data_IF_931449462917
#
_entry.id   IF_931449462917
#
_cell.length_a   1.000
_cell.length_b   1.000
_cell.length_c   1.000
_cell.angle_alpha   90.00
_cell.angle_beta   90.00
_cell.angle_gamma   90.00
#
_symmetry.space_group_name_H-M   'P 1'
#
loop_
_entity.id
_entity.type
_entity.pdbx_description
1 polymer ?
#
# COMPACT_ATOMS: atom_id res chain seq x y z
N UNK A 1 19.51 5.70 -3.52
CA UNK A 1 18.01 6.72 -3.44
C UNK A 1 17.16 6.64 -4.59
N UNK A 2 15.96 5.72 -3.96
CA UNK A 2 15.03 6.01 -4.76
C UNK A 2 14.06 7.12 -5.03
N UNK A 3 13.74 7.64 -5.93
CA UNK A 3 12.87 8.89 -6.13
C UNK A 3 11.50 8.52 -7.12
N UNK A 4 10.75 9.36 -6.59
CA UNK A 4 9.37 9.17 -7.58
C UNK A 4 9.26 9.14 -9.09
N UNK A 5 9.16 7.78 -9.67
CA UNK A 5 9.27 7.46 -11.14
C UNK A 5 8.78 8.57 -12.24
N UNK A 6 9.06 8.91 -13.07
CA UNK A 6 9.06 9.40 -14.68
C UNK A 6 7.84 8.85 -15.18
N UNK A 7 7.00 9.46 -16.00
CA UNK A 7 5.89 8.58 -16.64
C UNK A 7 6.49 8.08 -17.67
N UNK A 8 5.46 6.75 -17.37
CA UNK A 8 5.72 5.57 -18.97
C UNK A 8 6.75 4.38 -18.17
N UNK A 9 6.79 4.30 -16.64
CA UNK A 9 7.70 3.14 -16.39
C UNK A 9 6.36 2.29 -15.58
N UNK A 10 5.22 2.80 -15.79
CA UNK A 10 3.76 2.26 -15.11
C UNK A 10 2.30 2.51 -15.85
N UNK A 11 1.70 2.02 -15.45
CA UNK A 11 0.28 2.06 -15.93
C UNK A 11 -0.30 3.51 -15.49
N UNK A 12 -0.88 4.52 -16.51
CA UNK A 12 -1.29 5.56 -15.91
C UNK A 12 -2.15 6.37 -14.57
N UNK A 13 -3.10 4.94 -13.98
CA UNK A 13 -4.07 4.97 -13.42
C UNK A 13 -3.28 4.52 -11.90
N UNK A 14 -1.81 4.72 -11.66
CA UNK A 14 -1.21 4.81 -10.52
C UNK A 14 -0.54 5.88 -10.48
N UNK A 15 -0.58 7.21 -11.66
CA UNK A 15 -0.45 8.44 -11.18
C UNK A 15 -0.85 9.16 -10.06
N UNK A 16 -2.05 8.65 -9.18
CA UNK A 16 -3.03 9.12 -8.16
C UNK A 16 -2.55 8.80 -6.94
N UNK A 17 -1.12 7.74 -6.94
CA UNK A 17 -0.45 7.43 -6.09
C UNK A 17 1.06 7.83 -5.94
N UNK A 18 1.14 7.90 -7.07
CA UNK A 18 2.45 8.37 -7.10
C UNK A 18 2.53 9.66 -7.49
N UNK A 19 2.04 10.40 -7.65
CA UNK A 19 1.64 12.35 -7.67
C UNK A 19 1.84 12.58 -6.07
N UNK A 20 1.13 10.97 -4.75
CA UNK A 20 1.18 11.52 -3.59
C UNK A 20 2.55 12.05 -3.24
N UNK A 21 3.54 11.27 -3.73
CA UNK A 21 5.15 11.19 -2.93
C UNK A 21 5.69 12.99 -3.37
N UNK A 22 6.24 13.45 -2.02
CA UNK A 22 7.09 14.45 -1.74
C UNK A 22 8.35 14.42 -3.19
N UNK A 23 8.36 15.41 -3.65
CA UNK A 23 9.36 15.43 -4.69
C UNK A 23 11.16 15.66 -3.81
N UNK A 24 12.05 14.68 -4.19
CA UNK A 24 13.06 14.94 -3.69
C UNK A 24 13.90 14.10 -2.52
N UNK A 25 12.09 12.84 -2.19
CA UNK A 25 12.02 12.04 -0.92
C UNK A 25 12.52 10.89 -1.51
N UNK A 26 13.68 10.08 -0.53
CA UNK A 26 13.79 8.75 -0.80
C UNK A 26 12.73 8.08 -0.30
N UNK A 27 11.85 6.76 -1.53
CA UNK A 27 11.04 5.84 -1.50
C UNK A 27 10.94 4.90 -0.09
N UNK A 28 12.16 4.77 0.18
CA UNK A 28 12.84 3.70 1.24
C UNK A 28 12.29 4.71 2.41
N UNK A 29 12.41 5.91 3.22
CA UNK A 29 12.65 6.53 4.32
C UNK A 29 11.07 6.98 4.18
N UNK A 30 10.21 7.18 3.00
CA UNK A 30 8.13 7.12 3.11
C UNK A 30 8.62 5.85 3.62
N UNK A 31 8.61 4.54 2.85
CA UNK A 31 8.17 3.34 3.23
C UNK A 31 8.58 3.03 4.43
N UNK A 32 9.45 3.20 4.91
CA UNK A 32 10.03 3.07 6.63
C UNK A 32 9.14 3.71 7.62
N UNK A 33 8.81 5.23 7.50
CA UNK A 33 7.62 5.27 8.33
C UNK A 33 6.05 5.42 8.01
N UNK A 34 5.97 4.70 7.39
CA UNK A 34 4.14 4.22 6.91
C UNK A 34 3.68 3.79 8.41
N UNK A 35 4.02 2.49 8.74
CA UNK A 35 3.56 2.27 10.00
C UNK A 35 3.70 2.75 11.36
N UNK A 36 4.71 3.38 11.17
CA UNK A 36 4.46 4.84 12.32
C UNK A 36 3.29 5.37 12.53
N UNK A 37 3.52 6.20 11.38
CA UNK A 37 2.65 7.17 10.63
C UNK A 37 0.97 6.80 10.55
N UNK A 38 0.63 5.19 10.31
CA UNK A 38 -0.64 4.91 10.82
C UNK A 38 -1.04 4.19 12.26
N UNK A 39 0.14 4.05 12.42
CA UNK A 39 -0.04 3.59 13.91
C UNK A 39 -0.56 5.06 15.16
N UNK A 40 0.06 6.25 14.88
CA UNK A 40 -0.12 7.65 15.69
C UNK A 40 -1.14 7.88 14.89
N UNK A 41 -1.93 7.97 13.75
CA UNK A 41 -2.93 8.03 13.11
C UNK A 41 -4.18 7.79 13.53
N UNK A 42 -4.07 6.60 14.67
CA UNK A 42 -5.27 6.03 14.99
C UNK A 42 -4.64 5.54 16.46
N UNK A 43 -4.20 6.26 17.16
CA UNK A 43 -3.66 5.83 18.30
C UNK A 43 -4.81 6.43 19.30
N UNK A 44 -5.73 6.82 19.44
CA UNK A 44 -7.00 7.33 20.10
C UNK A 44 -8.49 6.80 19.40
N UNK A 45 -8.03 5.86 18.75
CA UNK A 45 -9.28 5.39 17.83
C UNK A 45 -9.49 3.65 18.96
N UNK A 46 -11.12 3.63 19.09
CA UNK A 46 -12.17 2.68 19.37
C UNK A 46 -12.12 1.53 18.37
N UNK A 47 -11.95 0.34 19.07
CA UNK A 47 -12.68 -0.76 18.33
C UNK A 47 -13.68 -0.86 17.78
N UNK A 48 -14.55 -0.08 18.40
CA UNK A 48 -15.96 0.12 17.66
C UNK A 48 -16.02 0.90 16.77
N UNK A 49 -15.18 1.86 16.77
CA UNK A 49 -15.05 2.93 15.49
C UNK A 49 -14.29 2.55 14.52
N UNK A 50 -13.27 1.79 14.84
CA UNK A 50 -12.28 1.15 13.66
C UNK A 50 -13.35 -0.26 12.73
N UNK A 51 -14.52 -0.33 12.99
CA UNK A 51 -15.18 -1.06 12.58
C UNK A 51 -16.49 -0.42 11.95
N UNK A 52 -16.23 1.21 11.42
CA UNK A 52 -17.40 2.14 10.90
C UNK A 52 -16.71 2.40 9.74
N UNK A 53 -17.46 2.50 8.70
CA UNK A 53 -17.25 3.10 7.16
C UNK A 53 -17.78 4.69 7.47
N UNK A 54 -17.10 5.95 6.78
CA UNK A 54 -17.40 7.09 6.73
C UNK A 54 -18.89 6.95 6.11
N UNK A 55 -19.44 6.14 5.37
CA UNK A 55 -20.95 6.35 4.91
C UNK A 55 -21.10 4.95 4.62
N UNK A 56 -22.31 4.98 4.86
CA UNK A 56 -23.05 3.59 4.26
C UNK A 56 -22.28 2.99 2.85
N UNK A 57 -22.36 1.92 3.09
CA UNK A 57 -21.42 0.82 2.07
C UNK A 57 -19.98 1.42 1.88
N UNK A 58 -19.96 2.02 2.53
CA UNK A 58 -17.86 2.42 2.89
C UNK A 58 -17.62 1.80 3.63
N UNK A 59 -15.90 0.89 3.42
CA UNK A 59 -15.42 0.14 3.97
C UNK A 59 -14.97 0.63 5.57
N UNK A 60 -14.77 -0.26 6.52
CA UNK A 60 -14.33 0.55 7.90
C UNK A 60 -12.75 0.50 7.83
N UNK A 61 -12.73 1.35 8.64
CA UNK A 61 -11.26 1.43 9.23
C UNK A 61 -10.10 0.13 8.93
N UNK A 62 -11.21 -0.75 10.10
CA UNK A 62 -10.30 -2.25 9.92
C UNK A 62 -9.80 -2.73 8.56
N UNK A 63 -11.52 -2.62 7.62
CA UNK A 63 -10.87 -2.81 5.75
C UNK A 63 -9.84 -2.22 5.32
N UNK A 64 -10.02 -0.99 5.39
CA UNK A 64 -9.17 -0.26 4.79
C UNK A 64 -7.28 -0.57 5.09
N UNK A 65 -7.16 -0.76 6.40
CA UNK A 65 -5.88 -1.34 6.67
C UNK A 65 -5.75 -2.96 6.36
N UNK A 66 -6.52 -3.77 6.84
CA UNK A 66 -6.22 -5.00 5.60
C UNK A 66 -6.44 -5.05 4.44
N UNK A 67 -6.80 -3.67 3.61
CA UNK A 67 -6.91 -3.75 1.73
C UNK A 67 -5.27 -3.14 1.91
N UNK A 68 -4.90 -2.49 2.53
CA UNK A 68 -3.58 -1.85 2.56
C UNK A 68 -2.26 -3.16 2.84
N UNK A 69 -2.25 -3.82 3.62
CA UNK A 69 -1.83 -5.14 3.68
C UNK A 69 -2.08 -6.03 2.60
N UNK A 70 -3.01 -6.37 1.80
CA UNK A 70 -2.98 -7.54 1.06
C UNK A 70 -2.73 -6.71 -0.76
N UNK A 71 -2.97 -5.26 -0.80
CA UNK A 71 -2.17 -4.71 -1.72
C UNK A 71 -0.92 -4.55 -1.91
N UNK A 72 -0.26 -4.33 -0.70
CA UNK A 72 1.52 -4.32 -0.35
C UNK A 72 1.92 -5.62 -0.65
N UNK A 73 1.16 -7.01 -0.27
CA UNK A 73 1.38 -8.08 -0.48
C UNK A 73 1.82 -8.45 -2.40
N UNK A 74 0.17 -8.19 -2.87
CA UNK A 74 0.68 -8.02 -3.66
C UNK A 74 1.54 -7.54 -5.22
N UNK A 75 1.89 -6.35 -4.58
CA UNK A 75 3.02 -5.87 -5.10
C UNK A 75 4.59 -5.94 -4.63
N UNK A 76 4.56 -6.63 -3.60
CA UNK A 76 5.90 -7.25 -3.40
C UNK A 76 6.35 -8.38 -3.81
N UNK A 77 4.85 -9.00 -4.28
CA UNK A 77 4.95 -10.33 -4.84
C UNK A 77 5.19 -10.10 -6.38
N UNK A 78 4.68 -8.92 -6.99
CA UNK A 78 5.19 -8.90 -8.36
C UNK A 78 6.23 -8.19 -8.61
N UNK A 79 6.86 -7.34 -6.93
CA UNK A 79 8.11 -6.81 -7.64
C UNK A 79 9.38 -8.23 -7.65
N UNK A 80 8.93 -8.82 -6.74
CA UNK A 80 9.79 -10.35 -6.68
C UNK A 80 9.61 -10.75 -7.97
N UNK A 81 8.77 -11.62 -8.48
CA UNK A 81 8.30 -11.79 -9.55
C UNK A 81 9.48 -11.38 -11.14
N UNK A 82 9.17 -10.09 -11.31
CA UNK A 82 9.58 -9.27 -11.90
C UNK A 82 11.56 -9.15 -12.12
N UNK A 83 11.79 -8.37 -10.55
CA UNK A 83 12.75 -8.50 -10.16
C UNK A 83 13.82 -9.87 -10.69
N UNK A 84 13.11 -11.44 -10.89
CA UNK A 84 13.41 -12.19 -11.17
C UNK A 84 13.50 -12.64 -12.92
N UNK A 85 13.03 -11.93 -13.66
CA UNK A 85 12.74 -11.90 -14.81
C UNK A 85 11.91 -12.77 -15.15
N UNK A 86 10.35 -12.83 -14.66
CA UNK A 86 9.54 -13.52 -14.77
C UNK A 86 8.64 -13.19 -15.98
N UNK A 87 8.43 -14.38 -17.12
CA UNK A 87 7.78 -14.11 -18.26
C UNK A 87 6.68 -14.33 -18.26
N UNK A 88 5.51 -14.55 -17.20
CA UNK A 88 4.15 -14.91 -17.60
C UNK A 88 3.81 -13.35 -16.77
N UNK A 89 2.67 -13.01 -17.75
CA UNK A 89 1.82 -12.09 -16.88
C UNK A 89 1.02 -11.99 -15.88
N UNK A 90 1.84 -11.43 -14.19
CA UNK A 90 0.92 -11.80 -13.35
C UNK A 90 -0.56 -11.34 -12.96
N UNK A 91 -1.41 -11.89 -12.06
CA UNK A 91 -2.91 -11.80 -11.88
C UNK A 91 -2.96 -10.35 -11.60
N UNK A 92 -4.41 -9.82 -12.61
CA UNK A 92 -4.80 -8.64 -11.18
C UNK A 92 -5.83 -9.06 -10.17
N UNK A 93 -6.02 -8.23 -8.91
CA UNK A 93 -7.03 -8.52 -8.08
C UNK A 93 -8.20 -7.59 -8.00
N UNK A 94 -9.25 -7.97 -7.47
CA UNK A 94 -10.34 -7.16 -7.13
C UNK A 94 -10.28 -6.98 -5.60
N UNK A 95 -10.17 -5.52 -5.61
CA UNK A 95 -9.86 -5.11 -4.01
C UNK A 95 -11.10 -4.75 -3.44
N UNK A 96 -12.62 -5.18 -3.82
CA UNK A 96 -13.68 -4.81 -3.02
C UNK A 96 -13.72 -6.92 -2.34
N UNK A 97 -13.66 -7.40 -3.67
CA UNK A 97 -13.69 -9.36 -3.18
C UNK A 97 -12.45 -9.32 -2.13
N UNK A 98 -11.68 -8.64 -2.34
CA UNK A 98 -10.32 -9.10 -1.55
C UNK A 98 -10.91 -8.75 0.06
N UNK A 99 -11.64 -7.29 0.30
CA UNK A 99 -11.91 -7.19 1.41
C UNK A 99 -13.16 -7.56 1.83
N UNK A 100 -13.92 -7.63 1.15
CA UNK A 100 -15.26 -8.63 1.45
C UNK A 100 -14.89 -10.09 2.12
N UNK A 101 -13.98 -11.11 1.24
CA UNK A 101 -13.75 -12.31 2.04
C UNK A 101 -12.31 -11.88 3.11
N UNK A 102 -11.73 -10.96 3.63
CA UNK A 102 -10.58 -10.48 4.47
C UNK A 102 -11.17 -10.55 5.99
N UNK A 103 -12.25 -10.50 6.34
CA UNK A 103 -12.73 -10.90 7.17
C UNK A 103 -12.31 -9.75 8.15
N UNK A 104 -11.84 -8.44 7.77
CA UNK A 104 -10.87 -8.09 8.37
C UNK A 104 -11.37 -7.14 9.92
N UNK A 105 -13.06 -7.12 10.36
CA UNK A 105 -13.52 -6.05 11.01
C UNK A 105 -13.34 -7.21 12.26
N UNK A 106 -13.52 -8.91 12.11
CA UNK A 106 -13.48 -9.69 13.35
C UNK A 106 -11.99 -9.37 14.20
N UNK A 107 -11.16 -8.80 13.18
CA UNK A 107 -9.39 -8.66 13.63
C UNK A 107 -9.72 -8.14 14.88
N UNK A 108 -8.99 -7.52 15.79
CA UNK A 108 -8.53 -6.11 16.64
C UNK A 108 -7.61 -5.20 15.70
N UNK A 109 -7.61 -3.76 16.10
CA UNK A 109 -6.91 -2.96 15.21
C UNK A 109 -5.87 -3.07 15.38
N UNK A 110 -5.41 -3.40 16.65
CA UNK A 110 -3.76 -3.81 17.16
C UNK A 110 -3.06 -5.08 16.45
N UNK A 111 -3.81 -5.47 16.24
CA UNK A 111 -3.12 -6.77 15.54
C UNK A 111 -3.41 -6.53 13.85
N UNK A 112 -3.72 -5.85 12.88
CA UNK A 112 -4.20 -5.57 12.04
C UNK A 112 -2.72 -4.14 12.15
N UNK A 113 -2.48 -3.14 13.08
CA UNK A 113 -1.37 -2.36 12.34
C UNK A 113 0.05 -3.07 12.80
N UNK A 114 -0.10 -4.44 13.74
CA UNK A 114 1.23 -5.03 13.83
C UNK A 114 1.50 -5.74 12.86
N UNK A 115 0.57 -6.30 12.05
CA UNK A 115 0.50 -7.21 10.87
C UNK A 115 0.88 -6.24 9.58
N UNK A 116 0.66 -5.04 9.39
CA UNK A 116 0.64 -3.79 8.56
C UNK A 116 2.44 -3.44 8.73
N UNK A 117 2.92 -3.63 9.99
CA UNK A 117 4.48 -3.32 10.45
C UNK A 117 5.25 -4.31 9.93
N UNK A 118 4.64 -5.40 10.05
CA UNK A 118 5.43 -6.86 9.87
C UNK A 118 5.47 -7.09 8.63
N UNK A 119 4.52 -6.87 7.70
CA UNK A 119 4.19 -7.06 6.29
C UNK A 119 5.60 -5.54 5.26
N UNK A 120 5.39 -4.14 5.70
CA UNK A 120 6.38 -3.49 5.46
C UNK A 120 7.79 -3.87 5.95
N UNK A 121 7.98 -4.35 6.87
CA UNK A 121 9.11 -4.93 7.26
C UNK A 121 10.32 -5.57 6.29
N UNK A 122 9.37 -6.79 6.12
CA UNK A 122 9.30 -7.75 5.15
C UNK A 122 9.70 -7.19 3.66
N UNK A 123 8.34 -5.95 3.11
CA UNK A 123 8.38 -6.02 2.03
C UNK A 123 9.90 -5.25 1.48
N UNK A 124 10.40 -4.46 3.02
CA UNK A 124 11.93 -3.28 2.76
C UNK A 124 13.28 -4.41 2.73
N UNK A 125 13.03 -5.23 3.11
CA UNK A 125 14.01 -6.62 3.07
C UNK A 125 13.99 -7.08 2.03
N UNK A 126 12.62 -7.54 1.27
CA UNK A 126 13.11 -7.55 -0.01
C UNK A 126 13.52 -6.50 -1.19
N UNK A 127 13.55 -4.79 -1.30
CA UNK A 127 13.37 -4.26 -1.60
C UNK A 127 14.81 -3.67 -1.96
N UNK A 128 15.38 -4.17 -0.87
CA UNK A 128 16.43 -3.56 -0.11
C UNK A 128 16.98 -4.45 -0.80
N UNK A 129 17.29 -5.86 -1.05
CA UNK A 129 17.91 -6.85 -1.60
C UNK A 129 18.62 -6.80 -3.13
N UNK A 130 17.69 -5.97 -3.74
CA UNK A 130 17.10 -5.14 -5.18
C UNK A 130 18.62 -4.51 -5.45
N UNK A 131 19.40 -5.17 -6.92
CA UNK A 131 20.35 -4.00 -7.20
C UNK A 131 19.73 -3.40 -8.35
N UNK A 132 20.78 -2.26 -9.18
CA UNK A 132 20.21 -1.75 -10.02
C UNK A 132 19.61 -2.32 -11.44
N UNK A 133 19.99 -3.47 -11.80
CA UNK A 133 19.22 -4.36 -12.90
C UNK A 133 18.23 -4.90 -12.49
N UNK A 134 17.93 -5.92 -11.18
CA UNK A 134 16.91 -5.75 -11.16
C UNK A 134 15.79 -5.22 -10.51
N UNK A 135 15.81 -3.84 -10.30
CA UNK A 135 15.28 -2.99 -10.10
C UNK A 135 14.39 -2.21 -11.81
N UNK A 136 15.45 -2.16 -12.39
CA UNK A 136 15.04 -1.73 -13.75
C UNK A 136 14.10 -2.89 -14.89
N UNK A 137 14.41 -3.91 -14.15
CA UNK A 137 13.30 -4.99 -15.30
C UNK A 137 12.11 -4.80 -15.22
N UNK A 138 11.91 -5.05 -16.41
CA UNK A 138 10.47 -4.85 -16.91
C UNK A 138 9.79 -6.33 -17.05
N UNK A 139 8.54 -6.42 -16.48
CA UNK A 139 7.34 -7.08 -16.62
C UNK A 139 5.65 -7.02 -16.95
N UNK A 140 5.05 -8.10 -17.05
CA UNK A 140 3.99 -7.74 -17.24
C UNK A 140 2.70 -7.57 -15.92
N UNK A 141 2.23 -6.73 -15.50
CA UNK A 141 1.27 -7.51 -14.33
C UNK A 141 -0.11 -6.18 -14.67
N UNK A 142 -0.93 -7.15 -14.30
CA UNK A 142 -2.25 -6.59 -15.10
C UNK A 142 -2.76 -6.72 -16.78
N UNK A 143 -1.66 -7.18 -17.13
CA UNK A 143 -1.92 -6.98 -18.83
C UNK A 143 -1.33 -5.95 -19.35
N UNK A 144 -0.34 -5.58 -18.20
CA UNK A 144 0.73 -3.49 -18.42
C UNK A 144 1.83 -3.86 -17.97
N UNK A 145 2.58 -3.73 -18.98
CA UNK A 145 3.97 -3.34 -18.41
C UNK A 145 3.94 -2.91 -17.40
N UNK A 146 5.25 -2.91 -16.43
CA UNK A 146 5.40 -2.46 -15.50
C UNK A 146 6.87 -2.63 -14.90
N UNK A 147 7.92 -1.68 -14.40
CA UNK A 147 8.86 -1.79 -14.17
C UNK A 147 8.90 -2.53 -12.57
N UNK A 148 9.86 -3.30 -12.38
CA UNK A 148 10.09 -3.82 -10.70
C UNK A 148 10.23 -2.56 -9.69
N UNK A 149 11.20 -1.33 -9.77
CA UNK A 149 10.89 -0.47 -9.15
C UNK A 149 10.35 0.46 -9.17
N UNK A 150 9.14 0.35 -10.14
CA UNK A 150 7.94 0.91 -10.35
C UNK A 150 6.74 0.54 -9.32
N UNK A 151 6.76 -0.88 -9.08
CA UNK A 151 6.09 -1.18 -7.75
C UNK A 151 5.92 -0.55 -6.24
N UNK A 152 7.39 -0.58 -6.38
CA UNK A 152 8.22 0.15 -5.64
C UNK A 152 7.26 1.38 -4.34
N UNK A 153 7.48 2.33 -5.96
CA UNK A 153 7.04 3.26 -5.73
C UNK A 153 5.51 4.01 -5.34
N UNK A 154 4.91 2.84 -6.16
CA UNK A 154 3.28 2.53 -6.52
C UNK A 154 3.01 2.21 -4.76
N UNK A 155 3.79 1.22 -3.62
CA UNK A 155 3.31 0.75 -2.58
C UNK A 155 3.78 1.74 -1.63
N UNK A 156 4.36 3.07 -2.26
CA UNK A 156 4.83 3.75 -0.88
C UNK A 156 3.59 4.88 -1.45
N UNK A 157 2.96 5.22 -2.59
CA UNK A 157 1.93 6.11 -2.86
C UNK A 157 0.69 5.71 -2.66
N UNK A 158 0.49 4.06 -2.74
CA UNK A 158 -0.81 3.83 -2.21
C UNK A 158 -0.91 3.97 -0.58
N UNK A 159 -0.05 3.39 0.16
CA UNK A 159 -0.10 3.40 1.10
C UNK A 159 -0.95 5.42 1.90
N UNK A 160 0.47 6.42 1.12
CA UNK A 160 0.25 7.78 2.06
C UNK A 160 -1.66 7.97 1.00
N UNK A 161 -2.17 7.98 0.12
CA UNK A 161 -3.39 8.02 -0.41
C UNK A 161 -4.22 7.69 0.58
N UNK A 162 -4.12 6.50 0.71
CA UNK A 162 -5.03 5.64 2.41
C UNK A 162 -4.76 6.51 3.44
N UNK A 163 -3.60 6.76 4.31
CA UNK A 163 -3.65 7.85 4.92
C UNK A 163 -4.22 8.61 4.72
N UNK A 164 -4.45 9.36 4.22
CA UNK A 164 -4.99 11.03 3.31
C UNK A 164 -6.21 10.23 3.58
N UNK A 165 -7.39 9.59 3.18
CA UNK A 165 -8.70 9.12 3.38
C UNK A 165 -9.05 8.63 4.29
N UNK A 166 -8.13 8.04 5.61
CA UNK A 166 -8.28 7.81 6.62
C UNK A 166 -8.47 9.14 7.49
N UNK A 167 -7.49 9.94 7.49
CA UNK A 167 -7.42 11.59 8.15
C UNK A 167 -8.59 12.08 7.63
N UNK A 168 -8.78 12.47 6.19
CA UNK A 168 -9.91 13.59 5.63
C UNK A 168 -11.45 13.15 5.99
N UNK A 169 -11.88 11.70 6.01
CA UNK A 169 -12.82 11.11 5.69
C UNK A 169 -13.62 10.57 7.35
N UNK A 170 -12.23 10.13 7.47
CA UNK A 170 -12.79 9.37 8.86
C UNK A 170 -12.46 9.98 10.05
N UNK A 171 -11.77 10.53 10.32
CA UNK A 171 -11.19 11.03 11.58
C UNK A 171 -11.87 12.33 11.94
N UNK A 172 -12.26 12.85 10.77
CA UNK A 172 -12.98 14.63 10.79
C UNK A 172 -13.97 14.03 11.28
N UNK A 173 -14.94 12.56 11.27
CA UNK A 173 -16.40 12.39 11.21
C UNK A 173 -16.51 11.59 12.63
N UNK A 174 -15.56 10.80 13.00
CA UNK A 174 -15.73 9.60 14.10
C UNK A 174 -14.79 10.14 15.34
N UNK A 175 -13.85 11.34 15.73
CA UNK A 175 -13.56 11.71 16.70
C UNK A 175 -13.85 13.29 16.29
N UNK A 176 -14.88 13.72 17.37
CA UNK A 176 -15.42 14.95 17.73
C UNK A 176 -14.99 15.74 18.42
N UNK A 177 -14.44 17.34 18.11
CA UNK A 177 -13.67 18.05 19.09
C UNK A 177 -13.57 17.56 20.08
#
# INVERSE_FOLDING_TARGET
>A
MLTKNQPGQYPEYFDRYVSQLPNNTDVFEILAAQPQQLSDLLTNMSELNAEKGYAPGKWSIKEVIGHLIDADRVFAYRCLCISRREGQSLPSFDENTYVEYGNFNSRSLSNLLEEFSIARQSHLALFNSLDEEMLNQMGVASNKPIMAKALIVITAGHALHHLKILEERYLNKLLPA
#
